data_IF_537399040281
#
_entry.id   IF_537399040281
#
_cell.length_a   1.000
_cell.length_b   1.000
_cell.length_c   1.000
_cell.angle_alpha   90.00
_cell.angle_beta   90.00
_cell.angle_gamma   90.00
#
_symmetry.space_group_name_H-M   'P 1'
#
loop_
_entity.id
_entity.type
_entity.pdbx_description
1 polymer ?
#
# COMPACT_ATOMS: atom_id res chain seq x y z
N UNK A 1 8.87 21.32 -4.08
CA UNK A 1 9.28 20.86 -2.71
C UNK A 1 8.10 19.69 -2.25
N UNK A 2 8.54 18.74 -1.96
CA UNK A 2 8.05 18.00 -0.73
C UNK A 2 8.93 16.85 0.30
N UNK A 3 9.98 17.40 0.49
CA UNK A 3 10.50 16.71 1.59
C UNK A 3 10.31 17.49 3.00
N UNK A 4 9.20 17.05 3.31
CA UNK A 4 9.09 17.93 5.06
C UNK A 4 9.14 16.29 5.87
N UNK A 5 9.10 16.90 7.24
CA UNK A 5 9.78 15.88 8.36
C UNK A 5 8.70 14.88 8.54
N UNK A 6 8.69 13.86 9.22
CA UNK A 6 8.06 12.95 9.95
C UNK A 6 7.34 11.75 9.22
N UNK A 7 7.76 10.91 8.44
CA UNK A 7 6.80 9.47 7.71
C UNK A 7 6.54 8.72 8.90
N UNK A 8 5.29 8.79 9.17
CA UNK A 8 4.38 7.92 10.41
C UNK A 8 3.83 7.04 10.00
N UNK A 9 3.56 5.83 10.72
CA UNK A 9 3.11 4.24 10.48
C UNK A 9 1.75 4.52 11.22
N UNK A 10 0.65 4.57 10.42
CA UNK A 10 -1.18 4.83 11.14
C UNK A 10 -1.26 3.77 11.25
N UNK A 11 -1.35 2.24 10.51
CA UNK A 11 -1.86 1.06 10.74
C UNK A 11 -0.52 -0.08 10.17
N UNK A 12 -1.05 -0.99 10.92
CA UNK A 12 -0.71 -2.46 11.02
C UNK A 12 -1.61 -3.57 10.60
N UNK A 13 -1.81 -4.25 9.74
CA UNK A 13 -2.67 -5.72 10.22
C UNK A 13 -1.73 -6.97 9.70
N UNK A 14 -2.21 -8.18 9.90
CA UNK A 14 -2.16 -9.20 9.89
C UNK A 14 -2.65 -9.66 8.58
N UNK A 15 -1.72 -10.15 7.44
CA UNK A 15 -2.46 -10.97 6.34
C UNK A 15 -2.21 -12.34 6.18
N UNK A 16 -3.73 -12.89 5.90
CA UNK A 16 -3.80 -14.09 5.66
C UNK A 16 -3.00 -14.82 4.34
N UNK A 17 -2.73 -16.00 4.65
CA UNK A 17 -2.29 -16.61 2.68
C UNK A 17 -3.10 -16.14 1.34
N UNK A 18 -4.56 -16.41 1.99
CA UNK A 18 -5.58 -16.45 1.24
C UNK A 18 -6.37 -15.17 1.27
N UNK A 19 -5.60 -14.43 2.09
CA UNK A 19 -6.65 -13.56 2.33
C UNK A 19 -6.75 -11.93 1.44
N UNK A 20 -8.26 -11.69 1.08
CA UNK A 20 -8.32 -11.21 -0.45
C UNK A 20 -7.70 -9.75 -0.30
N UNK A 21 -7.26 -8.87 -0.85
CA UNK A 21 -6.04 -7.53 -0.71
C UNK A 21 -7.11 -6.69 -0.64
N UNK A 22 -8.38 -6.73 -1.22
CA UNK A 22 -9.67 -5.78 -0.43
C UNK A 22 -9.92 -5.52 1.19
N UNK A 23 -9.44 -6.88 0.92
CA UNK A 23 -10.07 -6.71 2.75
C UNK A 23 -8.72 -6.37 3.65
N UNK A 24 -7.84 -6.84 3.17
CA UNK A 24 -6.41 -6.02 4.34
C UNK A 24 -6.57 -4.58 3.61
N UNK A 25 -7.01 -3.95 2.36
CA UNK A 25 -6.94 -2.76 1.96
C UNK A 25 -8.07 -1.83 2.94
N UNK A 26 -8.98 -2.70 2.91
CA UNK A 26 -10.58 -1.94 3.63
C UNK A 26 -9.83 -1.73 5.06
N UNK A 27 -9.16 -2.66 5.92
CA UNK A 27 -8.93 -2.84 7.48
C UNK A 27 -7.97 -1.71 7.37
N UNK A 28 -6.77 -1.39 6.44
CA UNK A 28 -6.12 -0.58 6.90
C UNK A 28 -6.90 0.88 6.89
N UNK A 29 -8.10 1.10 5.55
CA UNK A 29 -8.33 2.32 5.53
C UNK A 29 -9.28 2.88 6.76
N UNK A 30 -9.57 1.72 7.26
CA UNK A 30 -10.77 1.76 8.54
C UNK A 30 -9.98 2.28 9.98
N UNK A 31 -8.44 1.65 9.64
CA UNK A 31 -7.77 2.20 10.85
C UNK A 31 -7.81 3.66 10.73
N UNK A 32 -6.98 3.95 9.45
CA UNK A 32 -6.65 5.47 9.41
C UNK A 32 -7.88 6.45 9.60
N UNK A 33 -9.16 5.91 8.74
CA UNK A 33 -10.43 7.03 9.60
C UNK A 33 -10.76 6.62 10.71
N UNK A 34 -10.75 5.93 11.69
CA UNK A 34 -10.51 5.67 13.15
C UNK A 34 -9.32 6.76 13.75
N UNK A 35 -8.42 6.92 13.21
CA UNK A 35 -7.39 7.43 13.29
C UNK A 35 -7.85 9.19 12.97
N UNK A 36 -8.37 9.17 12.64
CA UNK A 36 -9.28 10.97 11.95
C UNK A 36 -8.00 11.59 11.03
N UNK A 37 -7.39 10.56 10.06
CA UNK A 37 -6.02 11.11 8.82
C UNK A 37 -7.23 11.45 8.02
N UNK A 38 -7.08 12.96 7.14
CA UNK A 38 -7.46 13.12 6.09
C UNK A 38 -6.64 11.89 5.02
N UNK A 39 -7.15 11.30 4.27
CA UNK A 39 -6.32 10.67 3.38
C UNK A 39 -6.66 11.42 2.08
N UNK A 40 -5.14 11.87 1.25
CA UNK A 40 -5.58 12.87 0.33
C UNK A 40 -4.88 12.21 -1.04
N UNK A 41 -4.24 11.19 -0.72
CA UNK A 41 -3.83 10.30 -1.71
C UNK A 41 -2.95 8.83 -1.72
N UNK A 42 -3.94 7.81 -2.24
CA UNK A 42 -3.19 6.70 -1.80
C UNK A 42 -2.12 5.91 -3.01
N UNK A 43 -1.02 5.71 -2.62
CA UNK A 43 -0.13 4.67 -3.71
C UNK A 43 0.14 3.79 -3.13
N UNK A 44 0.09 3.15 -3.94
CA UNK A 44 -0.68 1.79 -3.79
C UNK A 44 0.66 1.12 -4.96
N UNK A 45 0.73 -0.27 -4.41
CA UNK A 45 1.75 -1.50 -5.31
C UNK A 45 1.44 -1.84 -6.49
N UNK A 46 2.46 -2.63 -7.48
CA UNK A 46 2.02 -2.91 -8.44
C UNK A 46 0.86 -4.59 -8.00
N UNK A 47 1.20 -5.31 -7.41
CA UNK A 47 0.46 -6.15 -6.63
C UNK A 47 -1.03 -5.95 -6.79
N UNK A 48 -1.29 -4.25 -6.33
CA UNK A 48 -2.95 -4.37 -5.78
C UNK A 48 -3.30 -3.68 -7.13
N UNK A 49 -2.72 -3.96 -8.43
CA UNK A 49 -3.21 -3.58 -9.77
C UNK A 49 -4.21 -4.32 -9.91
N UNK A 50 -5.67 -4.69 -9.49
CA UNK A 50 -6.36 -5.02 -9.80
C UNK A 50 -7.85 -4.61 -9.75
N UNK A 51 -9.06 -4.98 -10.09
CA UNK A 51 -10.43 -4.16 -10.78
C UNK A 51 -11.08 -4.27 -9.45
N UNK A 52 -10.99 -5.14 -8.83
CA UNK A 52 -11.76 -5.13 -7.16
C UNK A 52 -10.92 -4.07 -5.83
N UNK A 53 -9.83 -4.42 -6.25
CA UNK A 53 -8.90 -2.97 -5.09
C UNK A 53 -9.50 -1.46 -5.66
N UNK A 54 -9.34 -1.15 -7.33
CA UNK A 54 -9.82 0.06 -7.75
C UNK A 54 -11.54 0.48 -7.29
N UNK A 55 -12.61 -0.50 -7.92
CA UNK A 55 -13.61 -0.34 -7.58
C UNK A 55 -13.87 -0.01 -6.24
N UNK A 56 -13.31 -0.80 -5.01
CA UNK A 56 -13.10 -0.52 -3.54
C UNK A 56 -12.65 1.08 -3.36
N UNK A 57 -11.59 1.24 -3.81
CA UNK A 57 -11.09 2.71 -4.05
C UNK A 57 -12.11 3.77 -4.63
N UNK A 58 -12.52 3.26 -5.04
CA UNK A 58 -13.79 4.49 -5.50
C UNK A 58 -14.53 4.49 -5.05
N UNK A 59 -15.47 3.94 -5.08
CA UNK A 59 -16.51 3.30 -3.91
C UNK A 59 -16.51 4.19 -2.60
N UNK A 60 -15.30 4.20 -2.02
CA UNK A 60 -14.99 4.87 -0.75
C UNK A 60 -14.54 6.54 -0.87
N UNK A 61 -14.30 6.71 -2.35
CA UNK A 61 -13.86 8.27 -2.93
C UNK A 61 -12.66 8.50 -2.62
N UNK A 62 -11.62 7.72 -2.96
CA UNK A 62 -10.23 8.38 -2.28
C UNK A 62 -9.30 7.92 -3.22
N UNK A 63 -8.44 9.05 -3.40
CA UNK A 63 -7.56 9.39 -4.77
C UNK A 63 -6.53 8.20 -4.85
N UNK A 64 -5.96 7.54 -5.89
CA UNK A 64 -5.26 6.28 -5.49
C UNK A 64 -4.37 6.85 -6.93
N UNK A 65 -3.25 6.51 -6.75
CA UNK A 65 -1.52 5.84 -8.38
C UNK A 65 -1.57 4.56 -7.43
N UNK A 66 -1.73 3.81 -9.04
CA UNK A 66 -1.41 2.49 -8.99
C UNK A 66 -0.47 2.37 -9.82
N UNK A 67 1.38 1.70 -10.25
CA UNK A 67 1.31 1.49 -11.35
C UNK A 67 1.09 -0.06 -12.01
N UNK A 68 0.36 0.94 -13.73
CA UNK A 68 0.30 -0.37 -14.69
C UNK A 68 0.88 -1.80 -14.45
N UNK A 69 0.05 -2.89 -14.41
CA UNK A 69 0.77 -4.10 -14.97
C UNK A 69 0.17 -4.74 -16.07
N UNK A 70 0.64 -4.84 -17.14
CA UNK A 70 0.22 -5.19 -18.40
C UNK A 70 0.51 -7.05 -18.40
N UNK A 71 -0.81 -7.47 -18.34
CA UNK A 71 -1.30 -9.30 -18.74
C UNK A 71 -1.81 -9.34 -19.78
N UNK A 72 -1.48 -10.58 -20.43
CA UNK A 72 -1.73 -11.72 -21.55
C UNK A 72 -0.74 -11.53 -22.30
N UNK A 73 -0.70 -11.85 -23.60
CA UNK A 73 -0.27 -12.50 -24.40
C UNK A 73 0.30 -10.72 -25.23
N UNK A 74 1.70 -10.73 -25.94
CA UNK A 74 2.08 -9.73 -26.75
C UNK A 74 1.00 -10.05 -28.35
N UNK A 75 0.87 -8.60 -28.73
CA UNK A 75 0.55 -9.27 -30.37
C UNK A 75 1.38 -9.36 -31.00
N UNK A 76 0.22 -10.60 -31.95
CA UNK A 76 1.33 -11.50 -33.28
C UNK A 76 1.61 -10.24 -34.21
N UNK A 77 3.13 -9.97 -35.05
CA UNK A 77 3.60 -9.43 -35.15
C UNK A 77 2.23 -9.08 -36.28
N UNK A 78 2.54 -8.07 -37.07
CA UNK A 78 1.15 -7.07 -37.92
C UNK A 78 -0.02 -6.30 -37.16
N UNK A 79 0.02 -7.15 -36.04
CA UNK A 79 -1.29 -6.46 -35.34
C UNK A 79 -1.10 -5.45 -34.29
N UNK A 80 -2.03 -4.37 -34.65
CA UNK A 80 -1.74 -3.49 -33.35
C UNK A 80 -2.01 -3.56 -32.08
N UNK A 81 -1.34 -3.32 -31.35
CA UNK A 81 -1.31 -3.39 -29.54
C UNK A 81 -2.82 -2.83 -29.25
N UNK A 82 -3.74 -3.67 -28.49
CA UNK A 82 -4.93 -2.78 -27.58
C UNK A 82 -4.64 -2.40 -26.43
N UNK A 83 -5.76 -2.17 -25.53
CA UNK A 83 -5.59 -1.82 -24.34
C UNK A 83 -4.10 -1.17 -24.03
N UNK A 84 -4.27 -1.29 -22.55
CA UNK A 84 -2.80 -1.25 -21.96
C UNK A 84 -1.27 -0.83 -23.03
N UNK A 85 -1.57 -1.95 -23.40
CA UNK A 85 -0.13 -2.22 -24.31
C UNK A 85 -0.01 -1.14 -25.83
N UNK A 86 -1.46 -1.01 -26.05
CA UNK A 86 -1.56 0.20 -27.47
C UNK A 86 -1.52 1.54 -26.15
N UNK A 87 -1.89 2.08 -25.42
CA UNK A 87 -1.49 2.66 -24.32
C UNK A 87 -0.09 3.51 -24.26
N UNK A 88 0.70 2.05 -23.74
CA UNK A 88 2.16 1.90 -24.02
C UNK A 88 2.70 2.79 -24.62
N UNK A 89 2.46 2.85 -26.16
CA UNK A 89 3.12 3.38 -27.24
C UNK A 89 2.64 4.74 -27.62
N UNK A 90 1.52 5.43 -26.77
CA UNK A 90 1.30 6.25 -27.16
C UNK A 90 2.39 7.32 -26.29
N UNK A 91 2.52 8.85 -26.44
CA UNK A 91 3.24 9.62 -25.75
C UNK A 91 2.93 9.96 -24.49
N UNK A 92 3.98 10.67 -24.13
CA UNK A 92 3.76 10.95 -22.47
C UNK A 92 2.11 11.63 -22.25
N UNK A 93 1.89 11.29 -21.55
CA UNK A 93 0.26 12.19 -21.43
C UNK A 93 -1.07 11.31 -20.61
N UNK A 94 -2.28 11.62 -20.56
CA UNK A 94 -3.10 11.59 -19.57
C UNK A 94 -4.42 10.66 -20.82
N UNK A 95 -4.97 9.38 -21.06
CA UNK A 95 -5.83 8.92 -21.39
C UNK A 95 -6.71 8.28 -20.79
N UNK A 96 -8.07 8.56 -21.06
CA UNK A 96 -8.81 7.42 -20.38
C UNK A 96 -8.61 6.26 -20.46
N UNK A 97 -9.16 5.61 -19.48
CA UNK A 97 -9.20 3.99 -19.40
C UNK A 97 -10.33 2.92 -19.19
N UNK A 98 -10.89 2.30 -19.67
CA UNK A 98 -11.45 1.63 -18.89
C UNK A 98 -10.79 -0.47 -18.91
N UNK A 99 -10.18 -0.12 -17.62
CA UNK A 99 -10.19 -2.02 -17.15
C UNK A 99 -11.27 -2.77 -16.81
N UNK A 100 -11.46 -3.26 -18.02
CA UNK A 100 -12.75 -4.90 -17.77
C UNK A 100 -11.78 -6.15 -18.28
N UNK A 101 -12.36 -7.09 -16.81
CA UNK A 101 -11.83 -8.55 -16.68
C UNK A 101 -13.14 -9.25 -16.68
N UNK A 102 -13.59 -10.07 -16.98
CA UNK A 102 -14.67 -11.25 -16.63
C UNK A 102 -16.23 -10.71 -15.95
N UNK A 103 -16.36 -9.35 -16.61
CA UNK A 103 -18.21 -9.19 -16.51
C UNK A 103 -17.81 -7.87 -15.31
N UNK A 104 -16.58 -7.80 -14.85
CA UNK A 104 -16.35 -6.51 -13.91
C UNK A 104 -15.33 -5.55 -14.84
N UNK A 105 -15.79 -3.93 -14.45
CA UNK A 105 -15.10 -2.97 -15.36
C UNK A 105 -14.87 -1.95 -14.16
N UNK A 106 -13.94 -0.91 -14.32
CA UNK A 106 -13.03 -0.13 -13.19
C UNK A 106 -12.80 1.22 -14.75
N UNK A 107 -13.17 2.20 -14.84
CA UNK A 107 -12.98 3.35 -15.16
C UNK A 107 -11.75 3.99 -14.91
N UNK A 108 -10.76 4.37 -15.48
CA UNK A 108 -9.69 5.23 -14.39
C UNK A 108 -9.03 5.93 -15.99
N UNK A 109 -7.88 6.92 -15.02
CA UNK A 109 -7.00 7.20 -16.13
C UNK A 109 -5.62 6.89 -16.29
N UNK A 110 -5.03 6.40 -17.48
CA UNK A 110 -3.67 5.98 -17.35
C UNK A 110 -2.73 6.82 -18.36
N UNK A 111 -1.93 7.07 -16.95
CA UNK A 111 -0.66 8.11 -17.47
C UNK A 111 0.25 7.95 -17.63
N UNK A 112 1.29 7.95 -18.47
CA UNK A 112 2.11 7.59 -19.28
C UNK A 112 3.07 8.63 -19.05
N UNK A 113 4.12 8.33 -18.61
CA UNK A 113 5.44 8.92 -17.91
C UNK A 113 6.51 8.40 -17.96
N UNK A 114 7.69 9.28 -18.26
CA UNK A 114 9.20 8.91 -18.36
C UNK A 114 10.08 8.87 -17.62
N UNK A 115 10.87 7.84 -17.47
CA UNK A 115 12.03 8.24 -16.42
C UNK A 115 13.44 8.21 -17.22
N UNK A 116 14.00 9.02 -17.06
CA UNK A 116 16.08 8.78 -17.39
C UNK A 116 16.77 8.46 -16.67
N UNK A 117 17.22 7.56 -16.57
CA UNK A 117 18.16 7.36 -15.48
C UNK A 117 19.91 7.12 -16.23
N UNK A 118 20.99 6.96 -15.74
CA UNK A 118 22.25 6.71 -16.12
C UNK A 118 22.28 5.26 -15.61
N UNK A 119 22.67 4.48 -16.80
CA UNK A 119 23.08 3.05 -16.52
C UNK A 119 24.36 2.94 -15.99
N UNK A 120 24.37 2.28 -14.74
CA UNK A 120 25.75 2.14 -13.47
C UNK A 120 27.35 1.47 -14.86
N UNK A 121 26.32 0.17 -15.49
CA UNK A 121 27.54 -0.62 -16.31
C UNK A 121 27.85 -0.09 -17.44
N UNK A 122 27.19 1.02 -17.87
CA UNK A 122 27.45 1.20 -19.40
C UNK A 122 27.51 3.09 -19.71
N UNK A 123 27.48 3.65 -18.57
CA UNK A 123 27.36 5.17 -18.30
C UNK A 123 26.41 5.77 -19.04
N UNK A 124 25.82 4.88 -20.40
CA UNK A 124 25.34 5.20 -21.43
C UNK A 124 23.21 6.44 -20.52
N UNK A 125 22.99 7.20 -20.90
CA UNK A 125 21.71 8.02 -20.35
C UNK A 125 20.68 6.51 -20.72
N UNK A 126 19.50 6.01 -20.54
CA UNK A 126 18.72 5.30 -20.89
C UNK A 126 17.39 5.94 -20.07
N UNK A 127 16.27 5.68 -21.21
CA UNK A 127 14.94 6.15 -20.75
C UNK A 127 14.33 5.09 -20.65
N UNK A 128 13.15 4.91 -19.65
CA UNK A 128 11.96 3.96 -19.64
C UNK A 128 10.88 4.59 -19.30
N UNK A 129 9.75 3.90 -20.37
CA UNK A 129 8.92 4.32 -19.66
C UNK A 129 7.89 3.49 -18.60
N UNK A 130 7.04 4.46 -17.67
CA UNK A 130 6.40 4.29 -16.57
C UNK A 130 4.91 4.30 -17.24
N UNK A 131 3.27 3.59 -16.29
CA UNK A 131 2.76 3.82 -17.03
C UNK A 131 1.48 3.58 -15.21
N UNK A 132 1.09 4.46 -14.95
CA UNK A 132 0.06 4.36 -13.72
C UNK A 132 -1.48 4.41 -13.94
N UNK A 133 -1.86 4.03 -13.22
CA UNK A 133 -3.80 4.77 -13.27
C UNK A 133 -3.71 5.28 -11.86
N UNK A 134 -4.45 6.47 -12.12
CA UNK A 134 -4.84 7.48 -11.62
C UNK A 134 -5.92 7.79 -11.23
N UNK A 135 -6.63 7.68 -10.55
CA UNK A 135 -8.07 8.30 -9.92
C UNK A 135 -8.51 9.84 -9.32
N UNK A 136 -8.77 10.50 -9.93
CA UNK A 136 -9.02 12.11 -8.99
C UNK A 136 -7.95 12.45 -8.72
N UNK A 137 -6.57 12.22 -9.19
CA UNK A 137 -5.14 12.82 -8.91
C UNK A 137 -4.72 13.96 -10.08
N UNK A 138 -4.88 15.19 -9.99
CA UNK A 138 -4.65 15.86 -10.64
C UNK A 138 -3.50 16.19 -11.00
N UNK A 139 -3.23 17.05 -12.53
CA UNK A 139 -1.37 17.08 -12.66
C UNK A 139 -1.06 16.53 -13.40
N UNK A 140 0.22 17.01 -14.42
CA UNK A 140 0.66 15.93 -15.44
C UNK A 140 1.26 15.06 -15.21
N UNK A 141 1.58 13.99 -15.99
CA UNK A 141 2.74 12.98 -15.65
C UNK A 141 3.82 13.05 -15.37
N UNK A 142 4.65 13.91 -15.20
CA UNK A 142 5.60 13.99 -14.45
C UNK A 142 4.82 14.52 -12.82
N UNK A 143 4.27 15.26 -12.78
CA UNK A 143 3.68 15.40 -11.36
C UNK A 143 3.39 14.12 -10.80
N UNK A 144 2.75 13.17 -11.42
CA UNK A 144 1.84 11.80 -11.05
C UNK A 144 3.24 10.76 -10.40
N UNK A 145 4.62 10.92 -11.74
CA UNK A 145 5.33 10.49 -11.46
C UNK A 145 5.85 10.53 -10.27
N UNK A 146 6.37 12.00 -9.72
CA UNK A 146 6.98 12.43 -8.62
C UNK A 146 6.75 11.83 -6.99
N UNK A 147 4.67 12.56 -7.52
CA UNK A 147 3.91 12.23 -6.21
C UNK A 147 4.09 10.64 -6.29
N UNK A 148 4.11 9.49 -7.06
CA UNK A 148 4.46 8.00 -6.99
C UNK A 148 5.63 7.84 -6.27
N UNK A 149 6.98 8.80 -6.60
CA UNK A 149 8.27 7.90 -6.03
C UNK A 149 8.07 8.60 -4.59
N UNK A 150 7.37 8.87 -3.58
CA UNK A 150 7.23 9.51 -2.53
C UNK A 150 6.86 8.22 -1.51
N UNK A 151 6.23 6.97 -2.04
CA UNK A 151 6.13 5.29 -2.09
C UNK A 151 7.07 4.59 -1.39
N UNK A 152 8.51 4.96 -2.21
CA UNK A 152 9.66 4.36 -1.61
C UNK A 152 9.91 4.88 0.05
N UNK A 153 8.96 6.01 0.73
CA UNK A 153 9.63 5.94 2.25
C UNK A 153 8.82 4.95 2.81
N UNK A 154 8.25 4.17 2.23
CA UNK A 154 7.31 3.07 3.20
C UNK A 154 8.45 2.00 3.35
N UNK A 155 8.97 1.92 2.26
CA UNK A 155 10.36 0.72 1.66
C UNK A 155 11.75 1.26 2.81
N UNK A 156 11.93 2.37 2.96
CA UNK A 156 12.47 2.45 3.59
C UNK A 156 12.78 2.67 5.10
N UNK A 157 11.41 2.76 5.46
CA UNK A 157 10.61 3.00 6.93
C UNK A 157 10.71 1.45 7.76
N UNK A 158 10.96 0.26 6.71
CA UNK A 158 10.89 -0.91 6.64
C UNK A 158 12.34 -1.38 6.89
N UNK A 159 12.96 -1.01 6.33
CA UNK A 159 14.82 -0.88 6.32
C UNK A 159 15.19 -0.39 7.47
N UNK A 160 14.72 0.91 8.04
CA UNK A 160 15.44 1.38 9.49
C UNK A 160 13.97 0.50 10.85
N UNK A 161 12.99 -0.45 10.39
CA UNK A 161 12.42 -1.12 11.15
C UNK A 161 13.46 -2.32 11.60
N UNK A 162 13.81 -2.75 10.26
CA UNK A 162 14.96 -4.06 10.21
C UNK A 162 15.79 -4.00 11.52
N UNK A 163 16.60 -2.85 11.49
CA UNK A 163 17.43 -2.51 12.58
C UNK A 163 17.39 -2.40 13.86
N UNK A 164 15.93 -2.19 14.23
CA UNK A 164 15.28 -1.52 15.40
C UNK A 164 14.72 -3.06 15.78
N UNK A 165 14.57 -3.65 15.13
CA UNK A 165 13.41 -4.91 15.52
C UNK A 165 14.47 -5.86 16.13
N UNK A 166 14.73 -6.65 17.32
CA UNK A 166 15.20 -7.77 17.60
C UNK A 166 14.98 -9.21 16.47
N UNK A 167 16.09 -10.26 16.56
CA UNK A 167 15.91 -11.00 15.80
C UNK A 167 15.37 -12.31 17.21
N UNK A 168 13.99 -12.76 16.38
CA UNK A 168 13.27 -13.80 17.37
C UNK A 168 13.25 -15.86 16.32
N UNK A 169 13.75 -16.41 16.93
CA UNK A 169 13.95 -17.67 16.73
C UNK A 169 12.48 -18.30 16.51
N UNK A 170 11.19 -17.92 17.23
CA UNK A 170 10.03 -18.18 17.26
C UNK A 170 9.55 -18.91 16.32
N UNK A 171 8.89 -19.86 15.84
CA UNK A 171 7.60 -19.93 14.42
C UNK A 171 6.57 -19.36 14.20
N UNK A 172 5.82 -19.09 16.00
CA UNK A 172 4.67 -17.91 16.10
C UNK A 172 4.84 -17.08 15.55
N UNK A 173 3.97 -17.20 13.96
CA UNK A 173 3.12 -15.75 13.44
C UNK A 173 2.92 -14.44 14.24
N UNK A 174 2.55 -14.32 15.27
CA UNK A 174 1.73 -13.50 16.76
C UNK A 174 2.75 -12.89 16.99
N UNK A 175 3.31 -13.55 17.93
CA UNK A 175 4.65 -13.10 18.34
C UNK A 175 5.93 -11.98 17.42
N UNK A 176 6.00 -13.00 16.07
CA UNK A 176 7.22 -12.13 14.95
C UNK A 176 6.34 -10.95 14.76
N UNK A 177 5.38 -10.61 14.93
CA UNK A 177 4.35 -9.36 14.49
C UNK A 177 3.88 -8.39 15.41
N UNK A 178 3.94 -8.82 16.78
CA UNK A 178 4.29 -8.21 18.03
C UNK A 178 5.62 -7.53 18.06
N UNK A 179 7.02 -8.37 17.77
CA UNK A 179 7.93 -7.40 17.43
C UNK A 179 7.89 -6.32 16.13
N UNK A 180 7.47 -6.19 15.44
CA UNK A 180 6.91 -5.11 14.54
C UNK A 180 6.40 -4.59 14.89
N UNK A 181 4.95 -4.51 15.85
CA UNK A 181 4.45 -3.67 16.02
C UNK A 181 5.07 -2.74 17.29
N UNK A 182 5.95 -3.22 18.29
CA UNK A 182 6.81 -2.47 18.78
C UNK A 182 7.92 -1.88 18.28
N UNK A 183 8.30 -2.05 16.86
CA UNK A 183 9.61 -1.76 16.35
C UNK A 183 8.62 -0.41 15.94
N UNK A 184 7.60 -0.31 15.22
CA UNK A 184 7.04 0.58 14.52
C UNK A 184 6.81 1.44 15.57
N UNK A 185 5.96 1.29 16.62
CA UNK A 185 5.93 2.12 18.20
C UNK A 185 7.18 3.35 18.37
N UNK A 186 8.46 2.52 18.36
CA UNK A 186 9.47 2.82 18.77
C UNK A 186 10.08 3.82 17.31
N UNK A 187 9.39 3.46 16.29
CA UNK A 187 10.47 4.33 15.43
C UNK A 187 9.49 5.68 15.04
N UNK A 188 8.33 6.11 15.42
CA UNK A 188 7.31 6.48 15.67
C UNK A 188 7.34 7.35 16.62
N UNK A 189 8.18 7.13 17.63
CA UNK A 189 8.01 7.96 19.05
C UNK A 189 9.33 8.45 18.37
N UNK A 190 10.68 8.16 18.07
CA UNK A 190 11.74 8.88 17.41
C UNK A 190 11.50 9.88 16.54
N UNK A 191 10.91 9.48 15.79
CA UNK A 191 10.19 10.25 14.10
C UNK A 191 9.41 11.69 15.10
N UNK A 192 8.86 11.85 15.53
CA UNK A 192 8.15 12.50 17.02
C UNK A 192 9.67 13.38 17.23
N UNK A 193 10.31 12.57 18.17
CA UNK A 193 11.39 13.14 19.15
C UNK A 193 12.18 14.05 18.41
N UNK A 194 12.57 13.54 17.24
CA UNK A 194 13.46 14.04 15.99
C UNK A 194 12.86 15.33 15.14
N UNK A 195 11.50 15.41 15.41
CA UNK A 195 10.34 16.63 14.95
C UNK A 195 10.27 17.43 16.48
N UNK A 196 10.76 17.47 17.42
CA UNK A 196 10.56 17.95 18.88
C UNK A 196 11.79 18.85 18.69
N UNK A 197 12.96 18.85 17.88
CA UNK A 197 13.90 20.30 18.09
C UNK A 197 13.01 21.06 17.17
N UNK A 198 11.82 21.35 17.04
CA UNK A 198 11.00 23.06 16.46
C UNK A 198 9.55 23.00 17.30
N UNK A 199 9.52 24.12 17.95
CA UNK A 199 8.70 24.52 19.15
C UNK A 199 7.18 24.33 18.12
N UNK A 200 6.37 23.53 18.64
CA UNK A 200 4.78 23.73 18.12
C UNK A 200 3.96 22.49 18.99
N UNK A 201 3.82 22.14 20.96
CA UNK A 201 2.66 21.42 20.99
C UNK A 201 1.89 21.66 21.11
N UNK A 202 0.86 20.78 20.35
CA UNK A 202 -0.71 21.06 20.15
C UNK A 202 -1.77 19.73 19.77
N UNK A 203 -0.95 18.85 18.93
CA UNK A 203 -1.32 17.35 17.86
C UNK A 203 -0.62 16.01 18.71
N UNK A 204 0.41 16.17 19.07
CA UNK A 204 0.87 15.17 19.51
C UNK A 204 0.32 13.98 20.77
N UNK A 205 -0.03 15.21 21.61
CA UNK A 205 0.08 13.94 22.74
C UNK A 205 -1.82 13.11 22.42
N UNK A 206 -2.20 13.65 21.20
CA UNK A 206 -3.26 12.36 21.39
C UNK A 206 -3.03 11.56 20.58
N UNK A 207 -1.72 11.27 19.88
CA UNK A 207 -1.36 10.11 18.83
C UNK A 207 -0.32 9.04 19.37
N UNK A 208 0.09 8.71 20.93
CA UNK A 208 0.70 7.74 21.56
C UNK A 208 -0.40 6.70 21.92
N UNK A 209 -2.11 6.80 21.88
CA UNK A 209 -3.03 6.30 22.59
C UNK A 209 -3.55 5.18 21.17
N UNK A 210 -3.03 5.53 19.99
CA UNK A 210 -3.72 4.85 18.95
C UNK A 210 -2.77 3.52 18.58
N UNK A 211 -1.84 3.33 19.24
CA UNK A 211 -1.19 1.93 18.98
C UNK A 211 -1.59 0.78 20.41
N UNK A 212 -2.20 1.77 21.48
CA UNK A 212 -3.06 0.98 22.56
C UNK A 212 -3.87 0.18 22.12
N UNK A 213 -4.46 0.55 20.88
CA UNK A 213 -6.32 0.40 20.28
C UNK A 213 -5.58 -0.99 19.32
N UNK A 214 -4.34 -1.37 18.70
CA UNK A 214 -3.68 -2.05 18.24
C UNK A 214 -3.57 -3.49 18.64
N UNK A 215 -2.81 -3.49 20.01
CA UNK A 215 -2.78 -4.29 20.87
C UNK A 215 -4.45 -4.70 21.81
N UNK A 216 -5.30 -3.59 21.69
CA UNK A 216 -6.43 -4.15 22.28
C UNK A 216 -7.33 -5.04 20.76
N UNK A 217 -7.21 -4.83 19.74
CA UNK A 217 -7.89 -5.47 18.50
C UNK A 217 -6.93 -6.41 18.17
N UNK A 218 -6.18 -6.93 18.84
CA UNK A 218 -5.08 -8.35 19.18
C UNK A 218 -5.62 -8.99 19.89
N UNK A 219 -6.61 -9.00 20.94
CA UNK A 219 -6.79 -10.21 22.11
C UNK A 219 -8.27 -10.17 21.75
N UNK A 220 -9.20 -9.52 21.00
CA UNK A 220 -10.64 -9.56 20.45
C UNK A 220 -10.32 -11.02 19.22
N UNK A 221 -9.33 -11.23 18.81
CA UNK A 221 -9.47 -12.41 18.03
C UNK A 221 -8.77 -13.97 18.66
N UNK A 222 -9.65 -14.41 19.16
CA UNK A 222 -9.67 -15.46 19.89
C UNK A 222 -10.67 -16.38 19.08
N UNK A 223 -9.73 -17.26 17.93
CA UNK A 223 -10.91 -18.54 17.41
C UNK A 223 -11.27 -19.18 18.54
N UNK A 224 -13.07 -18.82 18.93
CA UNK A 224 -13.64 -19.89 20.21
C UNK A 224 -12.92 -21.57 19.29
N UNK A 225 -12.53 -22.39 20.21
CA UNK A 225 -11.98 -23.80 19.68
C UNK A 225 -12.93 -24.34 19.32
N UNK A 226 -12.88 -25.90 18.44
CA UNK A 226 -13.88 -26.51 18.34
C UNK A 226 -14.44 -27.09 19.59
N UNK A 227 -15.71 -26.64 19.74
CA UNK A 227 -16.33 -27.59 20.96
C UNK A 227 -16.67 -29.13 20.67
N UNK A 228 -15.82 -29.99 21.42
CA UNK A 228 -16.01 -31.29 20.57
C UNK A 228 -17.69 -31.77 21.31
N UNK A 229 -18.28 -32.27 20.75
CA UNK A 229 -19.35 -33.25 21.20
C UNK A 229 -19.08 -34.23 22.10
N UNK A 230 -19.94 -34.24 23.76
CA UNK A 230 -19.63 -35.76 24.02
C UNK A 230 -20.17 -36.95 23.53
N UNK A 231 -19.01 -37.58 23.40
CA UNK A 231 -19.30 -39.25 23.13
C UNK A 231 -20.25 -39.65 24.24
N UNK A 232 -21.15 -41.10 23.90
CA UNK A 232 -22.00 -41.53 24.41
C UNK A 232 -22.01 -42.91 24.94
N UNK A 233 -22.29 -42.93 26.38
CA UNK A 233 -21.57 -43.84 27.08
C UNK A 233 -22.16 -45.41 26.61
N UNK A 234 -21.23 -46.15 26.44
CA UNK A 234 -21.05 -47.63 26.30
C UNK A 234 -21.95 -48.14 27.67
N UNK A 235 -22.70 -48.81 27.75
CA UNK A 235 -23.62 -50.00 28.83
C UNK A 235 -22.89 -51.15 28.37
N UNK A 236 -22.18 -51.60 29.11
CA UNK A 236 -22.38 -53.62 29.08
C UNK A 236 -21.68 -53.50 30.61
#
# INVERSE_FOLDING_TARGET
MVGGPGRYTVGLTAVGEKEALTAVLARLLDQVAAARVPVRVVLLDRAFFTIAVMQLLQARRVPFVVPVVIRGRKPRPGVPAAGLRGIRRRAAGRYAYTHADRGRAVRADVVVAHRTYRHCRTGRRRTRKLLFVAWRVPGAPVAVRDLYRQRFGVESSYRQLGEARPRTSSPDGVVRLLWVAIGLVIRNAWVWAGGIAGPRWTLAAARLVLLLDVLVAFTRVRPDGPSHPPSPTRQT
#
